data_IF_412555246156
#
_entry.id   IF_412555246156
#
_cell.length_a   1.000
_cell.length_b   1.000
_cell.length_c   1.000
_cell.angle_alpha   90.00
_cell.angle_beta   90.00
_cell.angle_gamma   90.00
#
_symmetry.space_group_name_H-M   'P 1'
#
loop_
_entity.id
_entity.type
_entity.pdbx_description
1 polymer ?
#
# COMPACT_ATOMS: atom_id res chain seq x y z
N UNK A 1 -25.91 -13.79 12.25
CA UNK A 1 -24.78 -15.19 12.58
C UNK A 1 -24.04 -14.61 13.03
N UNK A 2 -23.45 -14.71 14.56
CA UNK A 2 -22.29 -14.46 14.84
C UNK A 2 -20.85 -14.03 14.67
N UNK A 3 -20.93 -13.00 14.03
CA UNK A 3 -19.87 -12.81 13.52
C UNK A 3 -18.40 -13.23 14.65
N UNK A 4 -17.42 -14.28 14.01
CA UNK A 4 -16.31 -14.73 15.12
C UNK A 4 -16.02 -13.27 15.62
N UNK A 5 -15.35 -12.86 16.42
CA UNK A 5 -13.97 -11.66 16.61
C UNK A 5 -12.97 -11.74 16.43
N UNK A 6 -13.01 -10.91 15.38
CA UNK A 6 -11.39 -10.75 14.23
C UNK A 6 -10.68 -10.34 14.95
N UNK A 7 -9.49 -11.18 15.02
CA UNK A 7 -8.30 -11.38 16.12
C UNK A 7 -7.64 -9.73 15.49
N UNK A 8 -7.06 -9.24 16.43
CA UNK A 8 -6.28 -7.83 16.50
C UNK A 8 -5.23 -7.41 17.11
N UNK A 9 -4.66 -7.34 16.91
CA UNK A 9 -2.83 -6.42 18.06
C UNK A 9 -2.77 -5.56 17.10
N UNK A 10 -2.10 -4.39 18.26
CA UNK A 10 -1.54 -3.37 17.90
C UNK A 10 -0.62 -3.02 18.72
N UNK A 11 0.13 -1.54 18.01
CA UNK A 11 1.16 -0.81 18.68
C UNK A 11 1.19 0.37 17.89
N UNK A 12 1.79 1.23 18.75
CA UNK A 12 2.03 2.34 18.80
C UNK A 12 2.89 2.76 18.15
N UNK A 13 3.13 4.01 17.35
CA UNK A 13 4.09 4.02 16.12
C UNK A 13 4.38 5.74 16.88
N UNK A 14 6.13 5.80 16.61
CA UNK A 14 6.57 7.29 16.93
C UNK A 14 6.25 7.76 15.23
N UNK A 15 5.14 9.10 15.55
CA UNK A 15 5.09 10.05 14.56
C UNK A 15 5.49 11.38 15.06
N UNK A 16 6.83 11.82 14.56
CA UNK A 16 7.48 12.84 14.99
C UNK A 16 6.32 14.20 14.06
N UNK A 17 6.76 15.58 14.15
CA UNK A 17 6.25 16.74 13.77
C UNK A 17 6.33 16.67 12.66
N UNK A 18 5.53 16.79 11.28
CA UNK A 18 5.84 17.00 9.94
C UNK A 18 7.23 17.40 9.31
N UNK A 19 7.15 19.06 9.88
CA UNK A 19 8.15 19.64 10.31
C UNK A 19 9.79 18.88 10.30
N UNK A 20 9.70 18.01 11.58
CA UNK A 20 11.05 17.33 11.73
C UNK A 20 11.28 15.79 10.51
N UNK A 21 10.44 15.75 9.89
CA UNK A 21 10.63 14.58 8.72
C UNK A 21 11.03 15.10 7.36
N UNK A 22 10.51 16.33 7.01
CA UNK A 22 11.00 17.48 6.00
C UNK A 22 12.45 17.21 5.34
N UNK A 23 13.44 18.08 5.90
CA UNK A 23 15.13 18.07 5.87
C UNK A 23 15.73 17.05 5.68
N UNK A 24 15.14 15.48 6.72
CA UNK A 24 16.07 14.23 6.25
C UNK A 24 15.63 13.81 5.20
N UNK A 25 14.48 13.75 4.42
CA UNK A 25 14.06 13.05 3.72
C UNK A 25 14.47 14.37 2.16
N UNK A 26 14.09 15.34 2.22
CA UNK A 26 14.75 16.00 1.40
C UNK A 26 16.32 15.78 1.12
N UNK A 27 17.22 15.56 2.26
CA UNK A 27 18.35 15.78 1.79
C UNK A 27 18.53 13.85 1.25
N UNK A 28 17.86 13.25 1.81
CA UNK A 28 18.06 11.50 1.48
C UNK A 28 18.10 11.36 -0.26
N UNK A 29 16.90 12.22 -0.91
CA UNK A 29 16.65 12.33 -1.86
C UNK A 29 17.26 13.38 -2.56
N UNK A 30 17.79 14.21 -2.18
CA UNK A 30 18.88 15.17 -2.99
C UNK A 30 20.32 14.14 -3.44
N UNK A 31 20.79 13.30 -2.76
CA UNK A 31 21.21 12.25 -3.22
C UNK A 31 21.34 11.31 -4.47
N UNK A 32 19.92 11.32 -4.89
CA UNK A 32 19.43 10.16 -5.69
C UNK A 32 18.64 11.12 -6.81
N UNK A 33 18.59 11.99 -6.95
CA UNK A 33 17.25 12.38 -8.05
C UNK A 33 18.12 14.23 -7.73
N UNK A 34 18.39 14.63 -9.46
CA UNK A 34 18.73 15.95 -9.58
C UNK A 34 17.92 16.85 -8.93
N UNK A 35 16.57 16.78 -8.97
CA UNK A 35 15.72 17.77 -8.01
C UNK A 35 14.94 17.30 -7.20
N UNK A 36 14.78 17.43 -5.83
CA UNK A 36 13.92 17.41 -5.21
C UNK A 36 13.70 18.08 -3.98
N UNK A 37 12.31 18.22 -2.87
CA UNK A 37 11.98 19.36 -2.62
C UNK A 37 10.87 18.55 -1.40
N UNK A 38 10.66 18.89 0.14
CA UNK A 38 10.16 18.28 0.95
C UNK A 38 9.28 19.22 1.38
N UNK A 39 8.14 19.68 1.64
CA UNK A 39 7.43 20.54 2.22
C UNK A 39 6.15 20.34 2.99
N UNK A 40 6.11 20.75 4.43
CA UNK A 40 4.64 20.29 4.57
C UNK A 40 3.61 21.64 4.10
N UNK A 41 2.38 21.09 3.59
CA UNK A 41 1.70 21.68 2.67
C UNK A 41 0.14 21.50 2.99
N UNK A 42 -0.61 22.06 3.09
CA UNK A 42 -2.03 21.81 2.95
C UNK A 42 -2.55 20.86 1.93
N UNK A 43 -3.13 19.35 2.20
CA UNK A 43 -3.24 18.52 1.48
C UNK A 43 -4.15 18.83 0.28
N UNK A 44 -3.76 18.81 -0.99
CA UNK A 44 -5.03 19.49 -2.32
C UNK A 44 -6.15 18.39 -2.23
N UNK A 45 -7.04 18.65 -2.65
CA UNK A 45 -8.15 17.92 -3.11
C UNK A 45 -8.05 16.75 -3.68
N UNK A 46 -7.50 15.60 -3.24
CA UNK A 46 -7.14 13.89 -4.13
C UNK A 46 -8.22 13.32 -4.66
N UNK A 47 -9.83 13.70 -4.12
CA UNK A 47 -10.41 13.38 -5.48
C UNK A 47 -9.98 13.65 -7.14
N UNK A 48 -9.33 14.84 -7.46
CA UNK A 48 -8.74 15.00 -8.53
C UNK A 48 -7.72 13.92 -9.09
N UNK A 49 -7.14 13.30 -8.23
CA UNK A 49 -6.39 11.86 -8.29
C UNK A 49 -6.95 10.25 -8.45
N UNK A 50 -8.20 10.77 -8.38
CA UNK A 50 -9.46 9.23 -8.40
C UNK A 50 -9.81 8.68 -6.85
N UNK A 51 -9.38 9.37 -5.87
CA UNK A 51 -9.53 9.08 -4.39
C UNK A 51 -10.88 8.82 -4.03
N UNK A 52 -11.27 8.12 -2.93
CA UNK A 52 -12.69 8.49 -2.49
C UNK A 52 -12.50 9.73 -1.47
N UNK A 53 -11.64 10.11 -0.94
CA UNK A 53 -11.84 11.52 0.22
C UNK A 53 -11.02 12.08 -0.77
N UNK A 54 -11.17 13.39 0.27
CA UNK A 54 -10.64 14.95 -0.65
C UNK A 54 -9.56 14.97 0.20
N UNK A 55 -8.88 14.31 1.47
CA UNK A 55 -7.51 14.80 2.05
C UNK A 55 -7.20 13.27 2.67
N UNK A 56 -5.72 13.47 3.19
CA UNK A 56 -5.25 12.25 3.94
C UNK A 56 -5.48 12.43 5.72
N UNK A 57 -6.44 13.61 6.19
CA UNK A 57 -6.03 13.91 7.71
C UNK A 57 -7.29 13.45 8.52
N UNK A 58 -6.21 13.35 9.68
CA UNK A 58 -7.86 12.92 10.69
C UNK A 58 -7.36 11.48 11.43
N UNK A 59 -6.87 11.57 12.24
CA UNK A 59 -6.13 10.26 13.02
C UNK A 59 -5.68 9.05 12.60
N UNK A 60 -4.47 9.35 11.61
CA UNK A 60 -4.26 8.30 10.61
C UNK A 60 -3.55 6.98 11.09
N UNK A 61 -3.47 5.94 10.81
CA UNK A 61 -3.04 4.70 11.23
C UNK A 61 -3.05 3.60 9.80
N UNK A 62 -1.85 2.48 10.40
CA UNK A 62 -1.80 1.79 9.44
C UNK A 62 -2.58 0.37 9.64
N UNK A 63 -3.36 -0.33 8.88
CA UNK A 63 -3.62 -1.78 9.16
C UNK A 63 -3.02 -3.03 8.23
N UNK A 64 -2.66 -3.74 8.85
CA UNK A 64 -2.34 -4.72 7.59
C UNK A 64 -2.63 -6.42 8.00
N UNK A 65 -3.53 -6.48 7.52
CA UNK A 65 -4.84 -7.31 7.47
C UNK A 65 -3.96 -8.90 6.90
N UNK A 66 -4.32 -9.71 7.29
CA UNK A 66 -3.87 -11.46 6.76
C UNK A 66 -2.70 -11.68 5.85
N UNK A 67 -1.95 -12.30 5.09
CA UNK A 67 -0.70 -11.91 4.44
C UNK A 67 -0.35 -12.76 3.80
N UNK A 68 0.84 -12.49 2.43
CA UNK A 68 1.59 -13.32 1.97
C UNK A 68 1.36 -14.87 2.15
N UNK A 69 1.13 -15.37 3.07
CA UNK A 69 0.97 -17.00 3.35
C UNK A 69 -0.45 -17.05 3.25
N UNK A 70 -1.02 -16.63 3.02
CA UNK A 70 -2.56 -16.95 2.65
C UNK A 70 -2.80 -17.04 1.10
N UNK A 71 -1.43 -17.02 0.15
CA UNK A 71 -1.63 -16.66 -0.97
C UNK A 71 -1.37 -17.52 -1.76
N UNK A 72 -0.55 -17.95 -1.11
CA UNK A 72 0.59 -19.85 -1.26
C UNK A 72 -0.42 -20.61 -0.95
N UNK A 73 -1.14 -20.62 0.07
CA UNK A 73 -2.22 -22.06 0.14
C UNK A 73 -3.75 -21.70 -0.32
N UNK A 74 -3.89 -22.54 -1.56
CA UNK A 74 -5.30 -22.49 -1.66
C UNK A 74 -6.48 -22.90 -0.55
N UNK A 75 -6.06 -23.01 0.37
CA UNK A 75 -6.87 -23.75 1.46
C UNK A 75 -7.22 -22.25 2.23
N UNK A 76 -6.83 -21.08 1.82
CA UNK A 76 -6.68 -19.53 2.80
C UNK A 76 -6.86 -18.41 1.40
N UNK A 77 -7.75 -19.02 0.26
CA UNK A 77 -7.27 -17.53 -0.76
C UNK A 77 -8.68 -17.19 -1.06
N UNK A 78 -9.68 -17.50 -0.15
CA UNK A 78 -11.20 -17.45 -0.19
C UNK A 78 -11.27 -16.71 0.95
N UNK A 79 -10.42 -16.10 2.21
CA UNK A 79 -10.15 -15.20 2.73
C UNK A 79 -10.90 -13.74 2.69
N UNK A 80 -11.87 -13.51 2.87
CA UNK A 80 -12.82 -11.73 3.10
C UNK A 80 -12.56 -11.57 3.78
N UNK A 81 -12.58 -10.02 4.17
CA UNK A 81 -12.38 -8.63 4.39
C UNK A 81 -13.65 -7.45 4.69
N UNK A 82 -14.38 -7.47 5.34
CA UNK A 82 -14.99 -6.24 5.32
C UNK A 82 -14.17 -4.71 5.67
N UNK A 83 -14.81 -3.97 4.91
CA UNK A 83 -13.38 -2.41 4.96
C UNK A 83 -14.37 -2.00 6.37
N UNK A 84 -15.72 -2.33 6.79
CA UNK A 84 -16.42 -1.90 7.65
C UNK A 84 -15.43 -2.03 9.07
N UNK A 85 -15.36 -3.76 8.89
CA UNK A 85 -14.73 -4.43 9.95
C UNK A 85 -13.50 -3.67 10.24
N UNK A 86 -12.58 -3.61 9.09
CA UNK A 86 -11.11 -3.03 9.18
C UNK A 86 -11.14 -1.33 9.73
N UNK A 87 -12.20 -0.94 9.18
CA UNK A 87 -12.40 0.25 9.99
C UNK A 87 -12.69 0.84 11.66
N UNK A 88 -13.72 -0.85 12.22
CA UNK A 88 -14.40 -0.36 13.74
C UNK A 88 -12.80 -1.27 14.18
N UNK A 89 -11.74 -2.21 13.77
CA UNK A 89 -10.85 -2.91 14.02
C UNK A 89 -9.55 -1.58 14.70
N UNK A 90 -9.66 -0.48 13.47
CA UNK A 90 -8.68 0.41 13.74
C UNK A 90 -9.25 2.20 14.68
N UNK A 91 -10.08 1.47 15.29
CA UNK A 91 -11.31 2.49 16.05
C UNK A 91 -11.61 3.84 15.23
N UNK A 92 -12.03 3.82 13.74
CA UNK A 92 -12.22 4.53 13.15
C UNK A 92 -13.43 4.73 11.65
N UNK A 93 -14.74 4.21 12.88
CA UNK A 93 -15.62 3.72 11.83
C UNK A 93 -16.25 4.68 10.99
N UNK A 94 -16.09 5.87 11.19
CA UNK A 94 -16.62 6.88 9.99
C UNK A 94 -14.90 7.03 8.95
N UNK A 95 -14.35 6.37 8.90
CA UNK A 95 -13.25 6.49 8.09
C UNK A 95 -13.51 6.00 6.70
N UNK A 96 -12.01 6.17 6.00
CA UNK A 96 -11.57 5.51 4.85
C UNK A 96 -10.34 4.79 4.73
N UNK A 97 -10.23 4.13 3.57
CA UNK A 97 -9.08 3.19 3.78
C UNK A 97 -8.55 3.16 2.32
N UNK A 98 -7.47 3.54 2.27
CA UNK A 98 -6.37 3.06 0.45
C UNK A 98 -4.93 2.66 0.78
N UNK A 99 -4.61 2.05 0.39
CA UNK A 99 -3.33 1.28 -0.28
C UNK A 99 -3.32 0.02 -0.82
N UNK A 100 -2.82 -1.42 -0.70
CA UNK A 100 -2.16 -2.08 -1.46
C UNK A 100 -3.03 -3.73 -1.34
N UNK A 101 -4.31 -4.29 -1.47
CA UNK A 101 -4.29 -5.23 -1.25
C UNK A 101 -4.71 -5.96 -2.20
N UNK A 102 -4.74 -7.49 -1.84
CA UNK A 102 -5.62 -8.99 -3.03
C UNK A 102 -7.36 -8.42 -2.95
N UNK A 103 -7.96 -8.44 -4.34
CA UNK A 103 -9.08 -8.47 -4.48
C UNK A 103 -9.57 -9.52 -3.92
N UNK A 104 -11.48 -9.67 -3.48
CA UNK A 104 -12.26 -10.51 -2.71
C UNK A 104 -12.31 -11.53 -3.76
N UNK A 105 -11.91 -12.76 -3.51
CA UNK A 105 -11.79 -13.47 -4.72
C UNK A 105 -13.21 -14.44 -4.92
N UNK A 106 -14.31 -13.92 -4.32
CA UNK A 106 -15.72 -14.43 -4.53
C UNK A 106 -16.27 -13.32 -5.80
N UNK A 107 -16.08 -12.21 -5.63
CA UNK A 107 -16.93 -11.16 -5.95
C UNK A 107 -15.82 -10.93 -7.32
N UNK A 108 -14.59 -10.94 -7.39
CA UNK A 108 -13.24 -11.01 -8.58
C UNK A 108 -13.44 -12.31 -9.56
N UNK A 109 -14.29 -13.16 -8.82
CA UNK A 109 -14.13 -14.67 -9.87
C UNK A 109 -12.77 -15.14 -10.19
N UNK A 110 -11.76 -14.59 -8.79
CA UNK A 110 -10.39 -15.21 -9.73
C UNK A 110 -9.40 -14.13 -8.36
N UNK A 111 -8.14 -13.74 -8.78
CA UNK A 111 -7.09 -13.84 -8.67
C UNK A 111 -7.06 -11.91 -8.90
N UNK A 112 -6.59 -11.08 -8.12
CA UNK A 112 -6.55 -9.71 -8.82
C UNK A 112 -5.84 -9.27 -7.37
N UNK A 113 -4.86 -7.75 -8.34
CA UNK A 113 -4.23 -6.83 -7.18
C UNK A 113 -5.38 -6.08 -6.94
N UNK A 114 -6.13 -5.52 -5.78
CA UNK A 114 -6.98 -4.45 -5.56
C UNK A 114 -5.87 -3.24 -5.08
N UNK A 115 -6.26 -2.19 -5.26
CA UNK A 115 -6.10 -0.98 -5.27
C UNK A 115 -7.32 -0.30 -4.17
N UNK A 116 -7.59 -0.47 -2.97
CA UNK A 116 -8.36 -0.26 -1.97
C UNK A 116 -8.56 1.27 -2.00
N UNK A 117 -9.69 1.95 -2.19
CA UNK A 117 -9.72 3.44 -1.97
C UNK A 117 -11.39 3.34 -1.71
N UNK A 118 -11.51 3.44 -0.32
CA UNK A 118 -13.40 3.47 0.15
C UNK A 118 -13.08 3.98 1.67
N UNK A 119 -14.60 4.01 2.26
CA UNK A 119 -15.33 4.32 2.94
C UNK A 119 -16.32 3.24 3.22
N UNK A 120 -17.04 3.25 4.08
CA UNK A 120 -18.45 2.61 4.15
C UNK A 120 -19.58 2.86 3.37
N UNK A 121 -19.39 4.49 2.86
CA UNK A 121 -20.75 4.89 1.59
C UNK A 121 -19.84 5.16 0.64
N UNK A 122 -18.73 5.27 0.12
CA UNK A 122 -18.43 5.49 -1.34
C UNK A 122 -17.16 4.46 -1.50
N UNK A 123 -16.86 4.03 -2.86
CA UNK A 123 -15.46 2.89 -2.95
C UNK A 123 -15.74 3.63 -4.73
N UNK A 124 -14.24 3.73 -4.23
CA UNK A 124 -14.06 4.04 -5.91
C UNK A 124 -12.29 3.50 -6.17
N UNK A 125 -12.16 1.93 -4.93
CA UNK A 125 -11.30 0.54 -5.69
C UNK A 125 -11.23 0.30 -6.91
N UNK A 126 -10.02 0.17 -7.48
CA UNK A 126 -9.92 -0.61 -8.52
C UNK A 126 -9.31 -1.97 -8.62
N UNK A 127 -9.47 -3.00 -9.16
CA UNK A 127 -8.74 -4.28 -9.35
C UNK A 127 -7.91 -3.98 -10.96
N UNK A 128 -6.95 -5.25 -10.59
CA UNK A 128 -5.82 -5.29 -11.63
C UNK A 128 -5.97 -6.63 -11.65
N UNK A 129 -5.89 -7.45 -13.07
CA UNK A 129 -6.23 -8.79 -13.41
C UNK A 129 -5.35 -9.35 -14.88
N UNK A 130 -4.42 -10.00 -14.79
CA UNK A 130 -4.22 -10.60 -15.60
C UNK A 130 -4.97 -11.10 -17.42
N UNK A 131 -5.58 -10.36 -18.78
CA UNK A 131 -6.18 -10.79 -19.33
C UNK A 131 -6.04 -11.75 -20.17
N UNK A 132 -6.98 -12.77 -20.88
CA UNK A 132 -6.14 -13.96 -21.84
C UNK A 132 -5.38 -13.07 -22.74
N UNK A 133 -5.44 -12.12 -23.09
CA UNK A 133 -4.31 -12.14 -24.16
C UNK A 133 -2.47 -11.45 -23.23
N UNK A 134 -2.64 -11.94 -22.24
CA UNK A 134 -1.52 -11.49 -21.03
C UNK A 134 -1.44 -9.88 -20.57
N UNK A 135 -2.45 -9.22 -20.97
CA UNK A 135 -2.06 -7.99 -21.15
C UNK A 135 -2.78 -7.80 -19.54
N UNK A 136 -2.50 -6.49 -19.10
CA UNK A 136 -2.57 -5.54 -17.85
C UNK A 136 -4.58 -5.18 -18.16
N UNK A 137 -5.40 -6.07 -17.44
CA UNK A 137 -6.42 -5.12 -17.40
C UNK A 137 -7.00 -4.65 -16.19
N UNK A 138 -7.83 -3.20 -16.06
CA UNK A 138 -8.09 -2.40 -14.94
C UNK A 138 -9.65 -2.23 -14.82
N UNK A 139 -10.29 -2.88 -13.83
CA UNK A 139 -11.91 -2.96 -13.68
C UNK A 139 -11.73 -1.93 -12.22
N UNK A 140 -13.11 -1.06 -12.18
CA UNK A 140 -13.64 -0.77 -11.20
C UNK A 140 -13.97 -2.38 -10.35
N UNK A 141 -13.77 -1.65 -8.94
CA UNK A 141 -14.31 -2.34 -7.84
C UNK A 141 -15.05 -2.19 -6.79
N UNK A 142 -16.46 -2.44 -7.36
CA UNK A 142 -17.63 -1.74 -6.42
C UNK A 142 -17.82 -3.33 -5.69
N UNK A 143 -16.98 -3.75 -4.66
CA UNK A 143 -17.49 -4.16 -3.27
C UNK A 143 -16.90 -3.98 -2.18
N UNK A 144 -17.39 -3.98 -1.17
CA UNK A 144 -16.80 -3.74 0.06
C UNK A 144 -15.91 -4.21 1.01
N UNK A 145 -15.53 -5.42 0.43
CA UNK A 145 -14.65 -6.55 0.96
C UNK A 145 -12.90 -6.59 0.46
N UNK A 146 -12.31 -6.72 0.84
CA UNK A 146 -10.68 -6.95 0.60
C UNK A 146 -10.13 -8.57 0.79
N UNK A 147 -9.51 -8.48 -0.13
CA UNK A 147 -9.37 -10.55 -0.01
C UNK A 147 -8.05 -10.94 1.12
N UNK A 148 -7.38 -11.99 0.81
CA UNK A 148 -6.50 -12.52 1.82
C UNK A 148 -5.54 -11.63 2.43
N UNK A 149 -4.80 -10.86 1.88
CA UNK A 149 -3.76 -9.51 2.30
C UNK A 149 -4.21 -8.54 1.57
N UNK A 150 -4.17 -7.36 3.42
CA UNK A 150 -4.15 -5.87 2.93
C UNK A 150 -3.04 -5.01 3.68
N UNK A 151 -2.81 -4.29 2.98
CA UNK A 151 -1.69 -3.42 3.67
C UNK A 151 -2.42 -1.85 3.33
N UNK A 152 -3.20 -1.42 4.25
CA UNK A 152 -4.07 0.07 4.36
C UNK A 152 -3.40 0.80 5.16
N UNK A 153 -3.45 2.60 4.55
CA UNK A 153 -3.82 3.21 5.10
C UNK A 153 -5.47 3.89 5.52
N UNK A 154 -5.29 4.03 7.05
CA UNK A 154 -6.69 4.78 7.32
C UNK A 154 -6.56 6.02 8.12
N UNK A 155 -8.05 6.74 7.50
CA UNK A 155 -7.56 8.31 8.23
C UNK A 155 -9.32 8.26 8.47
N UNK A 156 -9.45 9.73 8.79
CA UNK A 156 -11.13 10.41 8.41
C UNK A 156 -11.41 11.18 6.94
N UNK A 157 -10.18 11.45 6.52
CA UNK A 157 -9.68 11.69 4.71
C UNK A 157 -10.73 13.39 4.66
N UNK A 158 -10.25 13.98 5.81
CA UNK A 158 -10.40 15.12 5.75
C UNK A 158 -9.23 16.19 5.32
N UNK A 159 -9.35 17.30 4.67
CA UNK A 159 -8.26 18.51 4.65
C UNK A 159 -7.00 18.28 5.93
N UNK A 160 -5.81 18.78 6.00
CA UNK A 160 -5.01 18.90 6.65
C UNK A 160 -3.38 18.83 6.27
N UNK A 161 -2.94 19.28 7.09
CA UNK A 161 -1.11 19.15 6.53
C UNK A 161 -0.62 17.78 6.48
N UNK A 162 0.34 17.78 5.30
CA UNK A 162 0.55 16.59 4.65
C UNK A 162 2.00 17.13 4.09
N UNK A 163 2.98 15.90 4.14
CA UNK A 163 4.18 15.79 3.53
C UNK A 163 3.97 15.99 2.01
N UNK A 164 3.97 16.86 1.37
CA UNK A 164 4.56 16.88 0.18
C UNK A 164 6.35 16.93 -0.53
N UNK A 165 6.06 15.58 -1.41
CA UNK A 165 7.23 14.62 -1.72
C UNK A 165 7.42 15.18 -3.28
N UNK A 166 8.55 15.94 -3.40
CA UNK A 166 8.82 15.94 -4.96
C UNK A 166 10.11 15.40 -5.45
N UNK A 167 10.34 14.82 -6.55
CA UNK A 167 11.59 14.48 -6.96
C UNK A 167 11.22 13.75 -8.16
N UNK A 168 12.76 14.49 -9.10
CA UNK A 168 12.83 14.40 -10.65
C UNK A 168 14.06 14.02 -10.84
N UNK A 169 14.55 13.57 -11.90
CA UNK A 169 15.67 12.81 -12.59
C UNK A 169 16.56 12.30 -11.94
N UNK A 170 16.60 10.97 -11.68
CA UNK A 170 17.17 10.06 -11.21
C UNK A 170 18.18 9.85 -11.29
N UNK A 171 19.13 9.89 -10.51
CA UNK A 171 20.47 10.53 -10.80
C UNK A 171 21.32 9.00 -10.99
N UNK A 172 20.82 7.70 -11.10
CA UNK A 172 21.51 6.43 -10.80
C UNK A 172 20.07 5.21 -11.12
N UNK A 173 20.12 4.01 -11.56
CA UNK A 173 18.85 3.22 -11.92
C UNK A 173 18.45 2.94 -10.27
N UNK A 174 17.06 2.91 -10.22
CA UNK A 174 16.35 2.28 -9.32
C UNK A 174 16.71 0.46 -8.96
N UNK A 175 16.35 0.61 -7.74
CA UNK A 175 16.30 -0.90 -7.73
C UNK A 175 14.98 -1.17 -6.64
N UNK A 176 14.66 -2.06 -6.33
CA UNK A 176 13.49 -2.78 -5.42
C UNK A 176 14.04 -1.67 -3.61
N UNK A 177 14.82 -1.50 -3.44
CA UNK A 177 15.89 -1.47 -1.99
C UNK A 177 15.85 0.31 -2.21
N UNK A 178 15.89 0.72 -3.15
CA UNK A 178 16.36 2.17 -3.90
C UNK A 178 15.29 2.94 -4.44
N UNK A 179 13.83 2.83 -4.66
CA UNK A 179 12.93 3.01 -4.98
C UNK A 179 12.43 4.04 -4.42
N UNK A 180 11.44 5.21 -5.29
CA UNK A 180 10.99 6.22 -4.60
C UNK A 180 10.50 6.11 -3.36
N UNK A 181 9.48 5.20 -2.60
CA UNK A 181 9.08 4.88 -1.44
C UNK A 181 9.80 4.29 -0.66
N UNK A 182 11.14 3.41 -1.20
CA UNK A 182 12.40 3.33 0.02
C UNK A 182 12.82 4.27 0.13
N UNK A 183 12.98 5.23 -0.67
CA UNK A 183 13.65 5.88 -0.20
C UNK A 183 13.12 7.67 0.52
N UNK A 184 12.09 7.11 0.65
CA UNK A 184 11.19 8.23 2.27
C UNK A 184 11.69 7.12 3.49
N UNK A 185 11.24 6.10 3.51
CA UNK A 185 11.31 4.68 4.32
C UNK A 185 13.03 5.42 5.06
N UNK A 186 13.84 5.27 4.26
CA UNK A 186 15.22 5.00 4.24
C UNK A 186 15.67 6.53 5.17
N UNK A 187 15.12 7.70 4.76
CA UNK A 187 15.61 8.75 5.17
C UNK A 187 15.02 8.79 6.84
N UNK A 188 13.52 8.68 7.11
CA UNK A 188 13.02 8.49 8.29
C UNK A 188 13.75 7.44 9.16
N UNK A 189 14.12 5.92 8.55
CA UNK A 189 15.15 5.66 9.63
C UNK A 189 16.37 5.31 9.86
N UNK A 190 16.75 6.33 9.14
CA UNK A 190 18.44 6.74 9.07
C UNK A 190 18.12 8.10 10.31
N UNK A 191 17.26 9.21 10.08
CA UNK A 191 17.36 9.72 11.13
C UNK A 191 16.65 9.72 12.71
N UNK A 192 15.62 8.63 12.51
CA UNK A 192 14.83 8.25 14.16
C UNK A 192 15.77 6.85 14.18
N UNK A 193 16.56 6.46 14.65
CA UNK A 193 17.22 4.85 14.63
C UNK A 193 16.45 4.52 16.02
N UNK A 194 16.03 3.22 15.64
CA UNK A 194 15.47 2.25 16.77
C UNK A 194 13.87 3.18 16.94
N UNK A 195 13.16 3.95 16.13
CA UNK A 195 12.03 4.40 16.12
C UNK A 195 10.98 3.82 15.14
N UNK A 196 9.96 3.49 15.18
CA UNK A 196 9.09 2.77 14.44
C UNK A 196 8.36 3.70 13.90
N UNK A 197 8.19 4.11 12.37
CA UNK A 197 7.32 5.26 12.14
C UNK A 197 6.78 4.76 11.03
N UNK A 198 5.74 5.45 11.11
CA UNK A 198 4.52 4.53 9.56
C UNK A 198 3.96 5.29 9.05
N UNK A 199 3.56 5.81 7.08
CA UNK A 199 3.49 6.40 6.50
C UNK A 199 2.25 5.95 5.31
N UNK A 200 1.27 6.54 5.14
CA UNK A 200 0.78 6.18 4.13
C UNK A 200 0.22 7.40 3.06
N UNK A 201 -0.33 7.29 2.02
CA UNK A 201 -0.69 8.26 1.51
C UNK A 201 -0.95 8.08 -0.04
N UNK A 202 -0.60 8.69 -1.48
CA UNK A 202 -0.50 8.46 -2.24
C UNK A 202 0.12 9.64 -3.30
N UNK A 203 0.44 9.14 -4.20
CA UNK A 203 1.53 9.76 -5.29
C UNK A 203 1.37 9.26 -6.78
N UNK A 204 2.26 10.36 -7.30
CA UNK A 204 1.62 10.11 -9.13
C UNK A 204 2.77 10.44 -9.83
N UNK A 205 3.43 9.70 -10.89
CA UNK A 205 4.82 9.54 -11.55
C UNK A 205 4.37 10.24 -12.97
N UNK A 206 4.57 11.62 -13.17
CA UNK A 206 4.38 12.50 -14.32
C UNK A 206 5.25 12.18 -15.70
N UNK A 207 6.36 11.40 -15.18
CA UNK A 207 7.48 11.05 -16.35
C UNK A 207 8.01 9.52 -15.84
N UNK A 208 8.66 9.44 -16.98
CA UNK A 208 9.43 7.72 -16.78
C UNK A 208 8.40 6.42 -17.07
N UNK A 209 9.15 5.29 -16.96
CA UNK A 209 8.40 4.13 -17.07
C UNK A 209 8.71 3.83 -15.75
N UNK A 210 7.83 2.81 -14.93
CA UNK A 210 7.99 1.63 -13.97
C UNK A 210 7.60 0.25 -14.27
N UNK A 211 8.37 -0.43 -12.88
CA UNK A 211 8.53 -1.93 -13.09
C UNK A 211 7.45 -2.46 -12.15
N UNK A 212 5.93 -3.19 -12.65
CA UNK A 212 4.91 -3.40 -12.05
C UNK A 212 4.61 -4.99 -12.06
N UNK A 213 4.09 -5.75 -11.41
CA UNK A 213 3.23 -6.95 -11.51
C UNK A 213 2.20 -6.89 -11.23
N UNK A 214 1.09 -8.18 -12.05
CA UNK A 214 -0.24 -8.31 -11.60
C UNK A 214 -0.53 -9.96 -11.31
N UNK A 215 -0.86 -10.12 -10.44
CA UNK A 215 -0.94 -11.83 -10.23
C UNK A 215 -1.57 -12.59 -11.54
N UNK A 216 -0.92 -13.51 -11.92
CA UNK A 216 -2.26 -14.33 -12.23
C UNK A 216 -3.37 -14.67 -11.80
N UNK A 217 -3.93 -15.62 -12.24
CA UNK A 217 -5.07 -16.65 -11.25
C UNK A 217 -4.31 -17.42 -10.71
N UNK A 218 -4.93 -17.98 -9.61
CA UNK A 218 -4.52 -19.05 -8.21
C UNK A 218 -3.90 -20.34 -8.97
N UNK A 219 -3.31 -21.13 -8.33
CA UNK A 219 -2.81 -22.27 -8.40
C UNK A 219 -3.66 -23.09 -7.41
N UNK A 220 -4.12 -24.38 -8.13
CA UNK A 220 -4.39 -25.03 -7.28
C UNK A 220 -3.26 -25.94 -6.20
N UNK A 221 -2.65 -25.65 -6.15
CA UNK A 221 -1.46 -26.25 -4.97
C UNK A 221 -0.80 -24.85 -4.41
N UNK A 222 -0.01 -25.29 -3.73
CA UNK A 222 0.79 -24.66 -2.74
C UNK A 222 2.04 -24.20 -3.38
N UNK A 223 2.12 -22.94 -3.61
CA UNK A 223 3.50 -22.39 -3.68
C UNK A 223 4.38 -22.56 -2.30
N UNK A 224 5.55 -22.49 -3.07
CA UNK A 224 6.81 -22.00 -2.12
C UNK A 224 7.45 -20.38 -2.22
N UNK A 225 7.30 -19.87 -1.25
CA UNK A 225 7.75 -18.19 -1.30
C UNK A 225 9.26 -18.09 -1.68
N UNK A 226 9.80 -17.09 -2.70
CA UNK A 226 11.10 -17.01 -3.77
C UNK A 226 10.80 -17.10 -5.08
N UNK A 227 11.94 -17.75 -5.82
CA UNK A 227 11.62 -18.29 -7.09
C UNK A 227 10.58 -18.43 -7.59
N UNK A 228 9.95 -19.79 -6.98
CA UNK A 228 8.45 -19.92 -7.74
C UNK A 228 7.25 -18.89 -7.81
N UNK A 229 7.65 -18.03 -6.46
CA UNK A 229 6.14 -17.11 -6.92
C UNK A 229 6.68 -15.87 -7.84
N UNK A 230 8.06 -15.92 -7.85
CA UNK A 230 8.56 -14.60 -8.89
C UNK A 230 8.59 -15.24 -10.11
N UNK A 231 8.71 -16.22 -10.64
CA UNK A 231 8.84 -17.16 -11.72
C UNK A 231 6.96 -17.17 -12.13
N UNK A 232 5.79 -17.14 -11.25
CA UNK A 232 4.27 -16.96 -11.30
C UNK A 232 3.77 -15.74 -11.74
N UNK A 233 4.50 -14.71 -11.41
CA UNK A 233 4.21 -13.14 -10.99
C UNK A 233 4.54 -12.99 -12.50
N UNK A 234 3.47 -12.06 -13.18
CA UNK A 234 3.12 -11.69 -14.61
C UNK A 234 3.76 -9.95 -14.08
N UNK A 235 5.10 -9.60 -14.47
CA UNK A 235 5.36 -8.18 -14.82
C UNK A 235 5.32 -8.01 -16.06
N UNK A 236 5.33 -6.23 -16.07
CA UNK A 236 4.97 -5.27 -16.87
C UNK A 236 6.19 -3.97 -16.68
N UNK A 237 6.44 -3.39 -18.29
CA UNK A 237 6.70 -1.88 -17.60
C UNK A 237 5.45 -0.85 -17.97
N UNK A 238 5.76 -0.10 -16.87
CA UNK A 238 4.25 0.47 -17.51
C UNK A 238 4.42 2.07 -17.51
N UNK A 239 3.82 3.08 -17.96
CA UNK A 239 4.06 4.42 -18.05
C UNK A 239 3.40 5.10 -17.05
N UNK A 240 3.32 7.31 -17.33
CA UNK A 240 3.47 8.02 -16.19
C UNK A 240 2.05 7.92 -16.02
N UNK A 241 1.64 8.80 -15.24
CA UNK A 241 0.39 9.20 -14.96
C UNK A 241 -0.85 8.28 -13.89
N UNK A 242 -0.01 7.43 -13.69
CA UNK A 242 -1.08 6.25 -12.66
C UNK A 242 -0.87 7.12 -11.16
N UNK A 243 -1.69 6.75 -10.66
CA UNK A 243 -2.45 7.17 -9.18
C UNK A 243 -1.54 6.16 -8.26
N UNK A 244 -0.77 6.10 -7.26
CA UNK A 244 0.05 4.85 -6.65
C UNK A 244 -0.41 5.60 -5.10
N UNK A 245 -1.45 4.07 -4.36
CA UNK A 245 -1.68 4.25 -3.05
C UNK A 245 -0.71 3.46 -2.41
N UNK A 246 0.21 4.22 -1.30
CA UNK A 246 1.23 3.61 -0.36
C UNK A 246 1.33 3.91 1.00
N UNK A 247 1.86 2.42 1.30
CA UNK A 247 2.22 2.02 3.21
C UNK A 247 3.39 1.81 3.18
N UNK A 248 4.20 2.56 3.98
CA UNK A 248 5.59 2.33 4.60
C UNK A 248 5.22 2.37 5.77
N UNK A 249 6.54 1.26 6.64
CA UNK A 249 7.12 1.26 8.02
C UNK A 249 8.15 1.06 8.09
N UNK A 250 8.99 1.63 8.82
CA UNK A 250 10.54 1.74 8.94
C UNK A 250 10.83 0.74 9.49
N UNK A 251 10.20 0.34 10.37
CA UNK A 251 10.35 -1.44 10.90
C UNK A 251 9.33 -1.40 12.22
N UNK A 252 8.90 -3.19 12.54
CA UNK A 252 7.93 -3.16 13.05
C UNK A 252 8.26 -2.89 14.65
N UNK A 253 7.29 -2.12 14.95
CA UNK A 253 7.43 -1.49 16.44
C UNK A 253 7.84 -2.90 17.68
N UNK A 254 7.17 -4.04 17.50
CA UNK A 254 7.32 -5.32 18.33
C UNK A 254 8.80 -5.42 18.37
N UNK A 255 9.02 -6.00 19.83
CA UNK A 255 10.44 -7.25 19.26
C UNK A 255 10.23 -8.31 18.56
N UNK A 256 11.76 -8.41 18.04
CA UNK A 256 11.86 -9.42 16.91
C UNK A 256 10.84 -9.76 15.30
N UNK A 257 9.83 -8.20 15.50
CA UNK A 257 9.02 -8.28 14.20
C UNK A 257 8.17 -9.27 14.72
N UNK A 258 7.44 -9.42 15.79
CA UNK A 258 6.17 -10.22 16.39
C UNK A 258 4.76 -9.73 15.73
N UNK A 259 4.72 -9.01 14.58
CA UNK A 259 3.47 -8.87 14.21
C UNK A 259 3.59 -9.11 12.82
N UNK A 260 5.00 -9.27 12.42
CA UNK A 260 4.89 -9.63 11.31
C UNK A 260 4.50 -8.71 10.15
N UNK A 261 4.45 -7.65 10.12
CA UNK A 261 4.19 -6.34 9.25
C UNK A 261 4.76 -6.15 7.74
N UNK A 262 4.07 -5.79 7.09
CA UNK A 262 5.00 -5.48 5.51
C UNK A 262 5.26 -4.41 5.75
N UNK A 263 6.72 -3.84 5.41
CA UNK A 263 6.83 -2.71 5.31
C UNK A 263 7.34 -1.96 4.71
N UNK A 264 6.45 -2.69 3.26
CA UNK A 264 6.36 -1.39 2.12
C UNK A 264 5.15 -2.40 1.50
N UNK A 265 4.43 -1.48 0.57
CA UNK A 265 3.62 -2.09 -0.47
C UNK A 265 2.94 -0.92 -1.13
N UNK A 266 3.02 -0.85 -2.22
CA UNK A 266 2.43 0.24 -3.10
C UNK A 266 1.27 -0.72 -4.30
N UNK A 267 0.24 -0.08 -4.71
CA UNK A 267 -0.30 -0.67 -5.56
C UNK A 267 -0.80 0.70 -6.27
N UNK A 268 -1.07 0.56 -8.22
CA UNK A 268 -1.34 1.88 -8.22
C UNK A 268 -2.48 1.69 -9.44
N UNK A 269 -3.53 2.66 -9.86
CA UNK A 269 -4.25 2.59 -10.94
C UNK A 269 -3.58 3.79 -12.01
N UNK A 270 -3.35 3.53 -13.17
CA UNK A 270 -3.93 4.26 -14.56
C UNK A 270 -5.11 3.85 -15.27
N UNK A 271 -6.11 4.79 -14.99
CA UNK A 271 -7.34 4.73 -15.73
C UNK A 271 -7.46 5.41 -16.74
N UNK A 272 -6.29 5.81 -17.61
CA UNK A 272 -6.09 6.40 -19.13
C UNK A 272 -5.72 5.70 -20.16
N UNK A 273 -4.36 4.95 -19.49
CA UNK A 273 -4.25 3.33 -19.83
C UNK A 273 -5.10 2.17 -19.80
N UNK A 274 -5.51 2.17 -18.81
CA UNK A 274 -6.37 0.47 -18.77
C UNK A 274 -5.67 -0.13 -17.80
N UNK A 275 -4.80 0.28 -16.85
CA UNK A 275 -3.31 -0.27 -16.21
C UNK A 275 -3.35 -0.56 -14.56
N UNK A 276 -3.40 -1.10 -14.03
CA UNK A 276 -3.17 -1.35 -12.56
C UNK A 276 -2.07 -2.15 -12.24
N UNK A 277 -2.22 -2.68 -10.79
CA UNK A 277 -1.39 -3.78 -9.69
C UNK A 277 -0.19 -3.26 -8.73
N UNK A 278 0.57 -4.28 -8.92
CA UNK A 278 1.89 -4.11 -7.74
C UNK A 278 2.71 -3.12 -8.15
N UNK A 279 3.65 -1.89 -7.43
CA UNK A 279 4.87 -0.97 -7.73
C UNK A 279 5.66 -1.83 -7.47
N UNK A 280 6.77 -1.73 -8.03
CA UNK A 280 8.59 -2.58 -7.50
C UNK A 280 9.25 -0.88 -7.79
N UNK A 281 9.67 -0.37 -8.50
CA UNK A 281 10.77 0.59 -8.95
C UNK A 281 10.61 1.50 -10.24
N UNK A 282 10.99 2.60 -10.38
CA UNK A 282 11.03 3.31 -11.69
C UNK A 282 12.50 2.36 -12.81
N UNK A 283 12.16 2.55 -13.89
CA UNK A 283 12.90 2.12 -14.42
C UNK A 283 13.71 3.11 -15.67
N UNK A 284 13.26 4.29 -15.85
CA UNK A 284 13.85 5.11 -16.46
C UNK A 284 14.46 6.30 -15.70
N UNK A 285 15.51 6.67 -15.72
CA UNK A 285 16.10 8.02 -14.92
C UNK A 285 15.63 9.34 -15.15
N UNK A 286 14.47 9.42 -16.40
CA UNK A 286 14.14 10.75 -16.23
C UNK A 286 12.67 10.35 -15.69
N UNK A 287 12.60 10.46 -14.73
CA UNK A 287 11.13 10.46 -13.30
C UNK A 287 10.59 12.10 -13.06
N UNK A 288 9.72 11.64 -12.89
CA UNK A 288 9.20 13.30 -12.16
C UNK A 288 7.50 12.68 -10.95
N UNK A 289 8.22 12.48 -9.80
CA UNK A 289 7.44 11.97 -8.77
C UNK A 289 6.88 13.39 -8.26
N UNK A 290 5.67 13.36 -7.66
CA UNK A 290 4.80 14.45 -6.51
C UNK A 290 4.17 12.92 -5.64
N UNK A 291 4.44 13.25 -4.19
CA UNK A 291 3.27 12.45 -3.16
C UNK A 291 3.29 13.62 -1.96
N UNK A 292 2.28 13.12 -1.98
CA UNK A 292 1.08 13.66 -0.40
C UNK A 292 1.15 12.31 0.66
N UNK A 293 1.89 12.51 1.86
CA UNK A 293 1.66 11.49 2.67
C UNK A 293 1.73 11.92 4.37
N UNK A 294 1.15 11.43 4.91
CA UNK A 294 0.90 11.24 6.33
C UNK A 294 1.39 10.58 7.23
N UNK A 295 1.66 10.81 8.50
CA UNK A 295 2.40 9.95 9.71
C UNK A 295 1.57 9.48 10.14
N UNK A 296 1.60 7.99 10.46
CA UNK A 296 0.36 7.24 10.89
C UNK A 296 0.92 7.20 12.69
N UNK A 297 -0.22 7.22 13.47
CA UNK A 297 -0.01 6.98 14.82
C UNK A 297 0.05 5.29 15.78
N UNK A 298 -0.81 4.85 14.86
CA UNK A 298 -0.41 3.27 15.42
C UNK A 298 -0.98 2.84 14.14
N UNK A 299 -0.11 1.30 14.28
CA UNK A 299 -0.76 0.61 13.57
C UNK A 299 -1.51 -0.91 14.02
N UNK A 300 -1.96 -1.64 13.26
CA UNK A 300 -2.90 -2.87 13.52
C UNK A 300 -2.57 -3.69 12.57
N UNK A 301 -2.52 -5.18 13.74
CA UNK A 301 -2.60 -6.82 12.95
C UNK A 301 -3.19 -6.59 12.93
N UNK A 302 -4.42 -7.50 12.36
CA UNK A 302 -5.92 -7.77 11.73
C UNK A 302 -5.13 -9.05 11.08
N UNK A 303 -5.50 -10.90 12.04
CA UNK A 303 -5.64 -12.07 11.24
C UNK A 303 -4.47 -12.07 10.85
N UNK A 304 -3.33 -12.46 11.57
CA UNK A 304 -1.68 -12.69 11.51
C UNK A 304 -1.56 -13.41 10.46
N UNK A 305 -1.63 -13.90 9.87
CA UNK A 305 -1.21 -15.31 8.27
C UNK A 305 0.07 -15.58 9.11
N UNK A 306 0.51 -15.60 9.71
CA UNK A 306 2.93 -16.24 9.92
C UNK A 306 2.09 -16.69 11.35
N UNK A 307 1.16 -16.70 12.35
CA UNK A 307 1.07 -17.19 13.62
C UNK A 307 -0.03 -18.48 12.92
N UNK A 308 1.22 -19.49 13.12
CA UNK A 308 0.67 -21.03 12.80
C UNK A 308 0.24 -21.38 14.03
N UNK A 309 0.07 -21.10 15.10
CA UNK A 309 -0.61 -21.95 16.54
C UNK A 309 -2.35 -21.79 16.09
N UNK A 310 -2.40 -21.06 14.84
CA UNK A 310 -4.44 -20.74 14.97
C UNK A 310 -5.06 -21.31 13.76
N UNK A 311 -3.83 -21.80 12.34
CA UNK A 311 -4.29 -22.62 11.73
C UNK A 311 -4.83 -23.85 12.06
N UNK A 312 -4.85 -24.40 12.88
CA UNK A 312 -5.63 -25.57 13.26
C UNK A 312 -6.84 -24.90 14.05
N UNK A 313 -8.43 -24.45 12.80
CA UNK A 313 -9.61 -24.60 13.27
C UNK A 313 -10.01 -25.56 12.61
N UNK A 314 -10.92 -26.58 12.90
CA UNK A 314 -11.15 -27.85 12.66
C UNK A 314 -12.20 -27.80 11.49
#
# INVERSE_FOLDING_TARGET
>A
MSTAALFTESADLFAPALDDAVAPIAAFLRDRYEHASVEVVECPNLLSWGLAMPGLGGQPRLVDVGGVPNLLDPAHQDKSFAIGDILDCAGLPTGCVLGAASGDAAWAKGNTELMPCASRHTCRSKSARVGADGRCVLDEYDWDRVGFLANLFVCQGVPGPVLEVRARGRRLPEDHSDNFVGNIRGALLQRFPGRAIGLGGAFTMKKGLFKAHVMPDFKDTVMVDGPEVQEWLKYYEMGPGATFLSTMLTQDPTPDGALNLRLEHTHFFNQTAGEGGHYHYGTSLDVDYVGYFALAERVYRMENAFDRRRCNIP
#
